data_IF_610682430452
#
_entry.id   IF_610682430452
#
_cell.length_a   1.000
_cell.length_b   1.000
_cell.length_c   1.000
_cell.angle_alpha   90.00
_cell.angle_beta   90.00
_cell.angle_gamma   90.00
#
_symmetry.space_group_name_H-M   'P 1'
#
loop_
_entity.id
_entity.type
_entity.pdbx_description
1 polymer ?
#
# COMPACT_ATOMS: atom_id res chain seq x y z
N UNK A 1 -71.23 -8.50 43.31
CA UNK A 1 -69.99 -8.32 42.93
C UNK A 1 -69.96 -7.52 40.88
N UNK A 2 -69.40 -6.29 40.83
CA UNK A 2 -69.57 -5.69 39.59
C UNK A 2 -68.86 -7.19 38.02
N UNK A 3 -69.13 -6.78 36.61
CA UNK A 3 -69.39 -7.52 35.42
C UNK A 3 -67.67 -7.00 35.53
N UNK A 4 -66.61 -8.16 35.18
CA UNK A 4 -65.17 -8.20 34.94
C UNK A 4 -65.06 -6.88 33.54
N UNK A 5 -63.79 -6.26 33.79
CA UNK A 5 -63.72 -5.53 33.08
C UNK A 5 -63.17 -6.11 31.56
N UNK A 6 -63.59 -5.34 30.29
CA UNK A 6 -63.43 -5.76 29.12
C UNK A 6 -61.06 -5.78 28.78
N UNK A 7 -61.05 -7.02 28.18
CA UNK A 7 -59.83 -7.08 28.31
C UNK A 7 -59.24 -6.24 27.06
N UNK A 8 -58.17 -6.44 27.16
CA UNK A 8 -57.41 -4.89 26.63
C UNK A 8 -57.11 -5.38 25.25
N UNK A 9 -57.04 -4.76 24.21
CA UNK A 9 -56.96 -5.36 23.11
C UNK A 9 -55.37 -5.81 22.67
N UNK A 10 -54.57 -6.88 22.08
CA UNK A 10 -53.49 -6.96 21.75
C UNK A 10 -52.48 -6.04 20.87
N UNK A 11 -51.48 -5.49 20.94
CA UNK A 11 -51.50 -4.49 20.17
C UNK A 11 -50.53 -5.10 18.74
N UNK A 12 -50.44 -4.66 17.97
CA UNK A 12 -49.99 -4.90 16.65
C UNK A 12 -48.70 -5.48 16.70
N UNK A 13 -48.07 -6.71 16.35
CA UNK A 13 -46.97 -6.99 15.92
C UNK A 13 -46.40 -6.50 15.06
N UNK A 14 -45.07 -5.42 15.47
CA UNK A 14 -44.02 -5.05 14.03
C UNK A 14 -43.84 -5.82 12.88
N UNK A 15 -43.64 -5.16 12.21
CA UNK A 15 -43.49 -5.81 10.29
C UNK A 15 -41.59 -6.89 11.27
N UNK A 16 -42.08 -7.93 10.30
CA UNK A 16 -40.72 -9.19 10.44
C UNK A 16 -39.48 -8.10 9.46
N UNK A 17 -38.43 -7.75 10.50
CA UNK A 17 -36.77 -7.77 9.33
C UNK A 17 -36.85 -8.09 8.37
N UNK A 18 -35.88 -8.22 7.51
CA UNK A 18 -35.76 -9.14 5.87
C UNK A 18 -34.99 -10.34 6.14
N UNK A 19 -35.15 -11.08 6.00
CA UNK A 19 -34.47 -12.85 6.32
C UNK A 19 -32.95 -12.21 6.22
N UNK A 20 -31.85 -12.43 7.02
CA UNK A 20 -30.84 -12.63 7.39
C UNK A 20 -30.18 -13.33 6.28
N UNK A 21 -30.34 -14.46 5.97
CA UNK A 21 -29.79 -15.41 5.26
C UNK A 21 -30.01 -14.96 3.39
N UNK A 22 -30.88 -14.13 3.22
CA UNK A 22 -30.49 -13.72 1.98
C UNK A 22 -29.80 -12.72 1.52
N UNK A 23 -29.58 -11.83 3.12
CA UNK A 23 -28.17 -10.40 2.77
C UNK A 23 -26.94 -11.03 2.99
N UNK A 24 -26.91 -12.28 3.74
CA UNK A 24 -25.19 -13.32 3.69
C UNK A 24 -24.93 -13.56 2.54
N UNK A 25 -25.88 -14.45 1.55
CA UNK A 25 -25.77 -14.81 0.34
C UNK A 25 -25.43 -14.01 -0.87
N UNK A 26 -25.60 -13.12 -0.18
CA UNK A 26 -25.54 -11.46 -1.81
C UNK A 26 -23.87 -11.96 -1.58
N UNK A 27 -23.36 -12.28 -0.35
CA UNK A 27 -22.02 -11.96 -0.79
C UNK A 27 -20.93 -13.81 -0.77
N UNK A 28 -21.81 -14.11 0.47
CA UNK A 28 -21.39 -15.70 0.98
C UNK A 28 -21.55 -16.63 -0.14
N UNK A 29 -22.00 -16.57 -1.69
CA UNK A 29 -22.06 -17.85 -2.52
C UNK A 29 -21.12 -18.38 -2.14
N UNK A 30 -21.13 -19.87 -2.70
CA UNK A 30 -20.28 -20.96 -3.47
C UNK A 30 -19.59 -20.55 -4.59
N UNK A 31 -20.17 -19.48 -5.50
CA UNK A 31 -19.73 -19.00 -6.57
C UNK A 31 -18.79 -17.72 -6.41
N UNK A 32 -19.05 -16.68 -6.02
CA UNK A 32 -18.42 -15.92 -5.05
C UNK A 32 -16.78 -16.53 -4.33
N UNK A 33 -16.89 -17.39 -3.52
CA UNK A 33 -15.83 -17.93 -2.40
C UNK A 33 -15.10 -18.95 -3.62
N UNK A 34 -15.50 -19.82 -4.15
CA UNK A 34 -14.88 -20.07 -5.74
C UNK A 34 -14.24 -19.09 -6.06
N UNK A 35 -14.80 -18.27 -7.15
CA UNK A 35 -13.51 -17.64 -7.79
C UNK A 35 -13.26 -16.30 -6.71
N UNK A 36 -13.01 -16.30 -5.78
CA UNK A 36 -12.00 -15.42 -4.57
C UNK A 36 -10.56 -16.20 -4.20
N UNK A 37 -10.76 -17.59 -3.73
CA UNK A 37 -10.15 -18.71 -3.90
C UNK A 37 -9.12 -18.67 -5.15
N UNK A 38 -10.09 -18.83 -6.48
CA UNK A 38 -9.10 -18.96 -7.38
C UNK A 38 -8.31 -17.70 -7.81
N UNK A 39 -8.86 -16.66 -7.75
CA UNK A 39 -8.17 -15.70 -7.87
C UNK A 39 -7.10 -15.16 -6.87
N UNK A 40 -7.40 -15.95 -5.66
CA UNK A 40 -6.18 -15.36 -4.86
C UNK A 40 -4.98 -16.22 -4.71
N UNK A 41 -5.18 -17.96 -5.34
CA UNK A 41 -4.13 -18.70 -6.00
C UNK A 41 -3.23 -18.22 -7.25
N UNK A 42 -3.76 -17.13 -7.50
CA UNK A 42 -2.56 -16.78 -8.69
C UNK A 42 -1.42 -15.60 -7.81
N UNK A 43 -2.68 -14.92 -6.73
CA UNK A 43 -1.41 -13.59 -6.15
C UNK A 43 -0.18 -14.21 -5.47
N UNK A 44 0.69 -13.34 -5.68
CA UNK A 44 2.01 -13.41 -4.66
C UNK A 44 2.01 -13.47 -3.81
N UNK A 45 0.68 -13.34 -2.98
CA UNK A 45 0.48 -13.64 -1.33
C UNK A 45 0.32 -14.78 -1.19
N UNK A 46 -0.55 -15.76 -2.24
CA UNK A 46 -0.59 -17.25 -2.48
C UNK A 46 0.56 -18.04 -2.41
N UNK A 47 1.47 -17.34 -2.80
CA UNK A 47 2.60 -17.94 -3.39
C UNK A 47 3.66 -18.52 -2.16
N UNK A 48 3.58 -18.00 -1.42
CA UNK A 48 4.56 -18.06 -0.15
C UNK A 48 6.25 -17.44 -0.23
N UNK A 49 6.78 -17.58 -1.47
CA UNK A 49 7.73 -16.54 -1.90
C UNK A 49 8.68 -16.13 -0.43
N UNK A 50 7.74 -15.10 0.27
CA UNK A 50 8.50 -14.34 0.77
C UNK A 50 8.10 -14.89 2.77
N UNK A 51 7.49 -16.19 2.50
CA UNK A 51 6.98 -16.61 4.14
C UNK A 51 8.25 -16.93 4.52
N UNK A 52 9.33 -17.77 4.32
CA UNK A 52 10.28 -18.25 4.93
C UNK A 52 10.84 -16.87 5.65
N UNK A 53 10.94 -15.83 5.21
CA UNK A 53 11.93 -14.84 5.38
C UNK A 53 11.29 -14.47 7.00
N UNK A 54 10.24 -14.92 7.70
CA UNK A 54 9.23 -14.12 8.77
C UNK A 54 10.24 -15.55 10.18
N UNK A 55 10.99 -16.59 9.87
CA UNK A 55 11.92 -16.63 10.48
C UNK A 55 12.92 -15.70 11.35
N UNK A 56 12.74 -14.53 10.84
CA UNK A 56 12.90 -12.98 11.57
C UNK A 56 11.98 -12.42 11.55
N UNK A 57 12.12 -11.75 13.09
CA UNK A 57 10.94 -11.10 14.03
C UNK A 57 10.54 -9.58 12.98
N UNK A 58 11.75 -9.02 12.32
CA UNK A 58 11.70 -7.97 11.44
C UNK A 58 10.78 -7.80 10.18
N UNK A 59 11.01 -9.17 9.72
CA UNK A 59 10.29 -9.37 8.34
C UNK A 59 8.38 -10.00 8.37
N UNK A 60 8.52 -10.56 9.69
CA UNK A 60 7.72 -11.68 10.07
C UNK A 60 6.13 -10.71 9.57
N UNK A 61 6.47 -9.12 10.48
CA UNK A 61 5.35 -8.42 9.99
C UNK A 61 4.32 -8.85 8.90
N UNK A 62 4.87 -8.39 7.83
CA UNK A 62 4.63 -8.07 6.67
C UNK A 62 4.76 -9.72 5.77
N UNK A 63 5.26 -10.68 6.45
CA UNK A 63 5.37 -12.17 5.26
C UNK A 63 4.80 -13.20 6.33
N UNK A 64 4.06 -13.00 7.35
CA UNK A 64 3.44 -14.08 7.78
C UNK A 64 2.02 -13.97 8.57
N UNK A 65 1.35 -14.51 8.66
CA UNK A 65 -0.19 -14.46 8.77
C UNK A 65 0.36 -13.77 10.44
N UNK A 66 0.91 -14.86 11.28
CA UNK A 66 1.17 -14.63 12.59
C UNK A 66 1.32 -12.74 12.95
N UNK A 67 2.80 -12.96 11.97
CA UNK A 67 3.45 -11.83 12.17
C UNK A 67 2.50 -10.94 12.23
N UNK A 68 1.72 -10.37 11.35
CA UNK A 68 0.62 -9.29 10.84
C UNK A 68 -0.26 -9.44 11.97
N UNK A 69 -0.45 -10.10 12.02
CA UNK A 69 -1.71 -10.39 13.27
C UNK A 69 -0.96 -9.61 15.01
N UNK A 70 0.25 -10.28 14.79
CA UNK A 70 0.95 -9.78 16.64
C UNK A 70 1.28 -8.08 15.96
N UNK A 71 1.74 -7.44 14.82
CA UNK A 71 1.61 -6.31 14.46
C UNK A 71 0.98 -5.26 14.82
N UNK A 72 -0.63 -5.91 14.14
CA UNK A 72 -1.79 -5.63 15.06
C UNK A 72 -2.55 -4.80 16.29
N UNK A 73 -1.84 -6.39 16.85
CA UNK A 73 -2.29 -6.60 18.18
C UNK A 73 -1.24 -5.75 19.23
N UNK A 74 -0.25 -5.65 18.69
CA UNK A 74 0.94 -4.65 19.84
C UNK A 74 1.14 -3.55 19.21
N UNK A 75 0.62 -3.08 17.92
CA UNK A 75 1.31 -1.82 17.78
C UNK A 75 2.61 -1.43 17.41
N UNK A 76 3.18 -2.61 17.50
CA UNK A 76 5.14 -2.55 16.96
C UNK A 76 5.55 -3.21 15.46
N UNK A 77 6.45 -2.43 15.38
CA UNK A 77 7.04 -2.66 14.08
C UNK A 77 7.80 -3.62 13.89
N UNK A 78 8.09 -4.85 14.48
CA UNK A 78 8.34 -5.86 14.44
C UNK A 78 7.77 -6.78 15.52
N UNK A 79 8.01 -8.00 15.58
CA UNK A 79 7.31 -9.03 16.29
C UNK A 79 8.47 -9.35 17.32
N UNK A 80 8.51 -9.84 18.63
CA UNK A 80 8.78 -10.46 19.89
C UNK A 80 9.73 -11.45 19.61
N UNK A 81 9.23 -12.23 18.36
CA UNK A 81 10.52 -13.46 17.98
C UNK A 81 9.93 -13.60 16.42
N UNK A 82 11.30 -14.07 16.23
CA UNK A 82 10.83 -14.95 14.88
C UNK A 82 9.66 -16.09 14.62
N UNK A 83 9.05 -16.67 13.26
CA UNK A 83 8.72 -17.55 13.54
C UNK A 83 9.01 -18.66 13.08
N UNK A 84 9.01 -20.34 13.94
CA UNK A 84 9.77 -21.15 13.35
C UNK A 84 8.64 -22.04 11.80
N UNK A 85 7.49 -22.21 11.95
CA UNK A 85 6.77 -22.33 11.41
C UNK A 85 5.48 -21.86 10.95
N UNK A 86 6.31 -20.63 10.00
CA UNK A 86 5.16 -19.52 9.41
C UNK A 86 4.29 -19.58 8.80
N UNK A 87 2.81 -19.04 8.56
CA UNK A 87 1.95 -19.35 7.81
C UNK A 87 1.76 -18.56 6.50
N UNK A 88 1.75 -18.73 5.39
CA UNK A 88 1.59 -17.76 4.10
C UNK A 88 0.80 -16.87 4.64
N UNK A 89 0.65 -15.87 4.54
CA UNK A 89 -0.35 -15.16 4.31
C UNK A 89 -1.76 -15.44 3.57
N UNK A 90 -3.00 -15.03 3.87
CA UNK A 90 -4.25 -16.27 3.71
C UNK A 90 -5.82 -15.30 3.96
N UNK A 91 -6.63 -16.16 3.85
CA UNK A 91 -7.74 -14.64 3.86
C UNK A 91 -7.96 -14.54 5.22
N UNK A 92 -7.79 -15.09 6.05
CA UNK A 92 -7.53 -14.79 7.57
C UNK A 92 -6.75 -13.67 7.85
N UNK A 93 -5.70 -13.28 7.03
CA UNK A 93 -4.64 -12.42 7.39
C UNK A 93 -5.61 -11.13 7.43
N UNK A 94 -6.04 -10.89 6.11
CA UNK A 94 -7.01 -9.70 5.87
C UNK A 94 -8.02 -9.40 6.61
N UNK A 95 -9.09 -10.95 6.29
CA UNK A 95 -10.43 -10.93 6.81
C UNK A 95 -10.17 -11.69 8.05
N UNK A 96 -11.52 -10.97 9.29
CA UNK A 96 -11.57 -11.48 10.21
C UNK A 96 -13.82 -11.68 10.39
N UNK A 97 -14.06 -10.92 10.61
CA UNK A 97 -15.47 -10.93 10.76
C UNK A 97 -16.22 -9.57 10.78
N UNK A 98 -17.45 -9.51 10.56
CA UNK A 98 -17.80 -8.17 10.31
C UNK A 98 -18.14 -7.32 11.47
N UNK A 99 -18.04 -6.31 11.56
CA UNK A 99 -18.34 -5.34 12.36
C UNK A 99 -19.46 -4.77 12.75
N UNK A 100 -20.10 -4.35 11.63
CA UNK A 100 -21.62 -4.36 11.96
C UNK A 100 -22.49 -5.28 10.81
N UNK A 101 -23.97 -5.86 11.00
CA UNK A 101 -24.96 -6.51 9.88
C UNK A 101 -25.48 -5.44 9.08
N UNK A 102 -25.64 -4.22 9.89
CA UNK A 102 -26.30 -3.34 9.07
C UNK A 102 -25.72 -2.46 8.06
N UNK A 103 -25.22 -3.37 7.51
CA UNK A 103 -24.87 -2.71 5.15
C UNK A 103 -25.03 -1.36 5.12
N UNK A 104 -26.41 -1.48 5.48
CA UNK A 104 -27.42 0.07 4.52
C UNK A 104 -26.74 1.18 5.31
N UNK A 105 -26.82 1.19 7.00
CA UNK A 105 -26.10 2.36 7.39
C UNK A 105 -25.09 2.32 7.79
N UNK A 106 -23.93 1.54 7.88
CA UNK A 106 -22.62 1.56 8.11
C UNK A 106 -21.95 1.26 7.19
N UNK A 107 -22.82 0.61 5.65
CA UNK A 107 -21.85 0.09 4.38
C UNK A 107 -21.02 -1.13 4.65
N UNK A 108 -20.87 -1.52 3.65
CA UNK A 108 -19.39 -2.53 3.74
C UNK A 108 -18.38 -2.49 4.01
N UNK A 109 -18.55 -3.42 5.40
CA UNK A 109 -17.04 -3.72 5.77
C UNK A 109 -15.91 -4.41 5.52
N UNK A 110 -16.58 -5.42 4.35
CA UNK A 110 -15.94 -6.74 3.88
C UNK A 110 -15.35 -7.44 5.18
N UNK A 111 -15.59 -7.50 6.30
CA UNK A 111 -14.88 -8.16 7.14
C UNK A 111 -13.42 -7.52 7.03
N UNK A 112 -13.27 -6.89 6.70
CA UNK A 112 -11.44 -6.52 6.90
C UNK A 112 -11.34 -6.52 8.21
N UNK A 113 -9.84 -7.04 8.67
CA UNK A 113 -9.63 -6.91 9.95
C UNK A 113 -9.08 -5.54 10.83
N UNK A 114 -8.99 -4.59 9.07
CA UNK A 114 -8.76 -3.31 10.04
C UNK A 114 -9.14 -2.53 8.71
N UNK A 115 -9.22 -1.34 8.93
CA UNK A 115 -9.25 -0.07 7.73
C UNK A 115 -8.72 1.47 8.73
N UNK A 116 -7.92 0.97 10.04
CA UNK A 116 -7.67 1.82 10.66
C UNK A 116 -6.52 2.96 10.13
N UNK A 117 -6.06 3.68 10.21
CA UNK A 117 -4.99 4.90 9.71
C UNK A 117 -3.51 4.29 10.19
N UNK A 118 -2.50 4.34 9.77
CA UNK A 118 -1.71 3.21 9.77
C UNK A 118 -0.42 4.27 9.89
N UNK A 119 0.43 3.87 11.49
CA UNK A 119 1.26 4.56 12.00
C UNK A 119 2.89 4.60 10.68
N UNK A 120 3.19 5.26 10.21
CA UNK A 120 4.50 5.26 9.33
C UNK A 120 5.50 4.06 9.66
N UNK A 121 6.03 2.98 9.81
CA UNK A 121 7.15 2.46 10.07
C UNK A 121 9.48 2.91 9.67
N UNK A 122 8.91 3.85 8.50
CA UNK A 122 9.59 4.55 8.03
C UNK A 122 10.29 5.70 9.10
N UNK A 123 9.12 6.69 9.89
CA UNK A 123 8.94 7.47 10.66
C UNK A 123 9.30 7.09 12.27
N UNK A 124 10.02 7.49 12.70
CA UNK A 124 10.25 7.35 14.26
C UNK A 124 9.15 8.25 14.95
N UNK A 125 8.91 9.59 14.22
CA UNK A 125 7.48 10.13 14.54
C UNK A 125 6.04 9.88 14.45
N UNK A 126 5.48 9.10 15.67
CA UNK A 126 4.33 8.66 15.55
C UNK A 126 3.12 9.61 14.83
N UNK A 127 3.31 10.73 14.41
CA UNK A 127 2.62 11.79 13.89
C UNK A 127 2.39 11.52 12.37
N UNK A 128 3.58 10.73 12.06
CA UNK A 128 3.58 10.59 10.21
C UNK A 128 2.64 9.51 10.28
N UNK A 129 1.07 9.62 9.80
CA UNK A 129 0.35 8.85 9.54
C UNK A 129 -0.60 8.39 7.90
N UNK A 130 -0.69 7.43 7.49
CA UNK A 130 -1.31 7.30 6.78
C UNK A 130 -3.00 6.81 6.67
N UNK A 131 -4.25 8.11 6.53
CA UNK A 131 -4.98 7.44 6.10
C UNK A 131 -5.78 8.11 4.82
N UNK A 132 -6.13 7.00 3.81
CA UNK A 132 -6.71 7.23 2.67
C UNK A 132 -7.81 7.19 2.60
N UNK A 133 -8.84 6.80 3.93
CA UNK A 133 -9.80 6.85 4.40
C UNK A 133 -10.84 5.73 3.74
N UNK A 134 -10.63 5.12 3.40
CA UNK A 134 -11.31 3.67 3.06
C UNK A 134 -10.03 2.14 3.57
N UNK A 135 -10.89 1.41 2.73
CA UNK A 135 -9.90 -0.17 2.55
C UNK A 135 -8.51 -0.30 2.59
N UNK A 136 -8.04 0.73 1.70
CA UNK A 136 -6.61 0.69 1.28
C UNK A 136 -5.71 1.04 2.64
N UNK A 137 -6.21 1.66 3.53
CA UNK A 137 -5.78 1.15 4.89
C UNK A 137 -4.78 0.00 5.22
N UNK A 138 -5.80 -0.87 4.82
CA UNK A 138 -5.21 -2.55 5.28
C UNK A 138 -4.21 -2.93 4.26
N UNK A 139 -3.92 -2.32 3.31
CA UNK A 139 -2.59 -2.53 2.26
C UNK A 139 -1.39 -1.91 2.67
N UNK A 140 -1.50 -0.56 3.21
CA UNK A 140 -0.08 0.34 3.66
C UNK A 140 0.45 -0.71 4.67
N UNK A 141 -0.40 -1.22 5.58
CA UNK A 141 0.20 -1.79 6.85
C UNK A 141 1.40 -2.22 6.36
N UNK A 142 1.70 -3.40 5.27
CA UNK A 142 2.75 -3.86 4.51
C UNK A 142 3.24 -3.49 3.28
N UNK A 143 2.64 -2.75 2.60
CA UNK A 143 2.96 -1.50 1.35
C UNK A 143 3.54 -0.25 2.37
N UNK A 144 4.37 -0.64 2.99
CA UNK A 144 4.70 0.73 3.63
C UNK A 144 6.23 0.88 3.44
N UNK A 145 7.62 1.33 3.71
CA UNK A 145 8.73 1.47 3.74
C UNK A 145 9.19 1.56 5.45
N UNK A 146 10.40 0.31 5.68
CA UNK A 146 10.43 0.11 7.08
C UNK A 146 11.90 1.17 6.93
N UNK A 147 12.10 1.63 8.05
CA UNK A 147 12.79 2.27 8.89
C UNK A 147 14.29 1.45 8.54
N UNK A 148 15.70 1.79 7.69
CA UNK A 148 16.37 1.33 7.67
C UNK A 148 17.72 2.38 7.76
N UNK A 149 17.40 3.62 7.53
CA UNK A 149 18.14 5.12 7.27
C UNK A 149 17.07 6.04 7.46
N UNK A 150 17.37 7.52 8.32
CA UNK A 150 16.19 8.25 8.04
C UNK A 150 16.35 8.78 6.80
N UNK A 151 15.42 9.34 5.75
CA UNK A 151 15.29 10.26 4.56
C UNK A 151 16.12 11.33 4.63
N UNK A 152 17.28 11.25 3.79
CA UNK A 152 17.92 12.32 3.60
C UNK A 152 18.09 13.36 3.98
N UNK A 153 18.01 14.53 3.99
CA UNK A 153 17.93 15.96 4.47
C UNK A 153 17.17 16.35 5.67
N UNK A 154 16.28 15.39 5.96
CA UNK A 154 15.67 15.36 7.58
C UNK A 154 16.32 16.01 8.68
N UNK A 155 17.54 15.84 8.75
CA UNK A 155 18.28 16.48 10.28
C UNK A 155 19.53 17.53 9.93
N UNK A 156 19.22 18.15 8.64
CA UNK A 156 19.75 19.12 7.88
C UNK A 156 21.34 18.94 7.81
N UNK A 157 21.61 17.52 7.53
CA UNK A 157 22.82 17.08 7.28
C UNK A 157 22.77 17.33 5.64
N UNK A 158 24.89 17.57 6.06
CA UNK A 158 25.60 17.60 4.00
C UNK A 158 25.77 16.73 3.42
N UNK A 159 25.88 15.73 4.07
CA UNK A 159 26.77 14.17 4.23
C UNK A 159 26.20 13.38 4.46
N UNK A 160 26.15 12.10 3.70
CA UNK A 160 25.30 10.86 4.15
C UNK A 160 26.23 9.76 3.79
N UNK A 161 26.27 9.39 5.20
CA UNK A 161 27.25 7.77 5.17
C UNK A 161 26.07 6.59 4.86
N UNK A 162 26.93 6.01 3.82
CA UNK A 162 26.11 4.69 2.63
C UNK A 162 26.62 3.57 4.06
N UNK A 163 26.40 2.52 4.44
CA UNK A 163 26.88 1.28 4.71
C UNK A 163 26.65 0.15 4.06
N UNK A 164 25.15 0.47 3.16
CA UNK A 164 24.31 -1.04 2.63
C UNK A 164 24.90 -0.81 1.78
N UNK A 165 24.55 -1.53 0.78
CA UNK A 165 24.31 -2.09 -0.57
C UNK A 165 22.90 -1.69 -1.25
N UNK A 166 22.07 -1.76 -0.14
CA UNK A 166 20.57 -1.53 -0.06
C UNK A 166 19.91 -0.64 0.53
N UNK A 167 21.12 0.07 0.66
CA UNK A 167 20.95 2.00 1.31
C UNK A 167 19.71 2.78 0.48
N UNK A 168 18.84 2.68 1.15
CA UNK A 168 17.57 3.19 0.79
C UNK A 168 16.11 2.95 1.94
N UNK A 169 14.99 3.06 1.14
CA UNK A 169 13.65 2.91 2.61
C UNK A 169 13.87 1.20 2.33
N UNK A 170 13.49 0.73 3.40
CA UNK A 170 13.32 -0.80 3.09
C UNK A 170 12.11 -1.34 2.83
N UNK A 171 12.07 -1.67 1.28
CA UNK A 171 11.04 -2.06 0.79
C UNK A 171 9.69 -1.18 0.67
N UNK A 172 8.75 -1.97 -0.14
CA UNK A 172 6.69 -1.37 0.13
C UNK A 172 6.81 0.12 0.10
N UNK A 173 7.43 0.89 -1.11
CA UNK A 173 7.30 2.41 -0.95
C UNK A 173 5.67 2.91 -1.65
N UNK A 174 5.20 1.82 -1.82
CA UNK A 174 4.08 2.42 -2.66
C UNK A 174 2.10 3.10 -1.80
N UNK A 175 3.17 2.64 -0.26
CA UNK A 175 2.09 3.75 0.70
C UNK A 175 2.34 4.87 0.71
N UNK A 176 3.88 5.01 0.96
CA UNK A 176 4.05 6.61 0.83
C UNK A 176 4.05 7.66 -0.06
N UNK A 177 4.48 6.75 -1.95
CA UNK A 177 4.79 7.27 -2.72
C UNK A 177 2.74 8.26 -3.35
N UNK A 178 2.23 7.01 -2.85
CA UNK A 178 0.89 7.38 -3.07
C UNK A 178 -0.11 8.89 -2.51
N UNK A 179 0.99 8.54 -1.66
CA UNK A 179 0.49 9.87 -0.33
C UNK A 179 1.46 11.22 -1.21
N UNK A 180 2.16 10.74 -1.20
CA UNK A 180 3.25 12.26 -1.65
C UNK A 180 3.97 12.32 -1.03
N UNK A 181 5.05 11.22 -0.33
CA UNK A 181 6.07 11.55 1.20
C UNK A 181 6.90 10.28 0.59
N UNK A 182 7.97 10.36 1.35
CA UNK A 182 9.08 8.79 2.14
C UNK A 182 10.61 9.41 0.76
N UNK A 183 10.13 10.07 -0.13
CA UNK A 183 11.50 10.57 -1.03
C UNK A 183 12.27 11.93 -0.59
N UNK A 184 13.26 11.84 -0.84
CA UNK A 184 14.05 13.53 -0.57
C UNK A 184 13.68 14.30 -1.50
N UNK A 185 13.57 15.48 -1.14
CA UNK A 185 13.26 16.35 -2.06
C UNK A 185 13.95 17.69 -2.73
N UNK A 186 14.79 17.46 -3.10
CA UNK A 186 15.85 18.83 -2.90
C UNK A 186 15.06 19.81 -3.74
N UNK A 187 16.02 21.23 -3.67
CA UNK A 187 15.16 22.19 -4.11
C UNK A 187 15.44 22.05 -6.25
N UNK A 188 14.91 22.51 -6.26
CA UNK A 188 14.83 22.62 -7.94
C UNK A 188 13.95 23.40 -8.63
N UNK A 189 13.78 23.22 -10.27
CA UNK A 189 13.27 24.32 -10.93
C UNK A 189 11.33 23.54 -10.62
N UNK A 190 11.07 22.66 -10.60
CA UNK A 190 9.43 21.19 -10.71
C UNK A 190 8.82 21.29 -9.68
N UNK A 191 7.80 21.99 -9.44
CA UNK A 191 7.13 22.38 -8.23
C UNK A 191 6.60 21.17 -7.70
N UNK A 192 6.90 20.27 -6.03
CA UNK A 192 6.20 19.52 -5.25
C UNK A 192 4.76 19.39 -5.94
N UNK A 193 4.20 18.40 -5.31
CA UNK A 193 2.63 18.89 -5.52
C UNK A 193 2.51 18.49 -4.14
N UNK A 194 1.43 18.92 -3.01
CA UNK A 194 1.39 18.65 -1.98
C UNK A 194 0.99 17.55 -1.33
N UNK A 195 1.63 16.93 -0.46
CA UNK A 195 0.83 15.74 0.33
C UNK A 195 -0.72 15.77 -0.20
N UNK A 196 -1.11 13.86 -0.23
CA UNK A 196 -2.52 13.72 0.17
C UNK A 196 -3.18 14.35 -1.50
N UNK A 197 -2.12 15.38 -2.13
CA UNK A 197 -3.21 15.62 -3.51
C UNK A 197 -3.03 14.80 -4.84
N UNK A 198 -2.81 13.79 -4.77
CA UNK A 198 -2.47 12.92 -5.96
C UNK A 198 -4.13 12.23 -6.48
N UNK A 199 -4.64 12.74 -7.21
CA UNK A 199 -5.52 11.85 -7.90
C UNK A 199 -5.75 10.70 -7.78
N UNK A 200 -4.93 9.31 -7.72
CA UNK A 200 -5.51 7.91 -7.72
C UNK A 200 -5.47 7.68 -6.31
N UNK A 201 -4.61 8.56 -5.09
CA UNK A 201 -5.06 8.36 -3.69
C UNK A 201 -6.62 8.54 -3.66
N UNK A 202 -6.63 10.20 -3.84
CA UNK A 202 -8.04 9.95 -3.76
C UNK A 202 -9.17 9.36 -4.29
N UNK A 203 -9.26 9.30 -5.49
CA UNK A 203 -10.22 8.27 -5.81
C UNK A 203 -10.60 6.97 -6.15
N UNK A 204 -9.95 6.52 -4.67
CA UNK A 204 -10.02 5.07 -4.18
C UNK A 204 -8.20 4.15 -3.73
N UNK A 205 -7.59 4.88 -3.95
CA UNK A 205 -6.00 3.99 -3.89
C UNK A 205 -5.89 3.04 -4.20
N UNK A 206 -5.43 2.11 -3.17
CA UNK A 206 -5.08 0.97 -4.00
C UNK A 206 -6.39 -0.23 -4.43
N UNK A 207 -7.34 -0.27 -3.27
CA UNK A 207 -8.52 -0.92 -3.85
C UNK A 207 -9.16 -0.56 -4.97
N UNK A 208 -9.17 0.46 -5.38
CA UNK A 208 -9.60 1.30 -6.79
C UNK A 208 -9.14 0.57 -8.19
N UNK A 209 -8.02 0.04 -8.18
CA UNK A 209 -6.96 -0.19 -9.44
C UNK A 209 -6.99 -1.74 -8.97
N UNK A 210 -6.22 -2.30 -7.93
CA UNK A 210 -5.64 -3.61 -8.08
C UNK A 210 -6.88 -4.52 -7.30
N UNK A 211 -8.18 -3.96 -7.02
CA UNK A 211 -9.24 -4.80 -6.49
C UNK A 211 -10.89 -4.41 -7.31
N UNK A 212 -10.68 -4.31 -8.41
CA UNK A 212 -11.67 -3.77 -9.64
C UNK A 212 -12.44 -5.22 -9.73
N UNK A 213 -13.19 -5.13 -9.96
CA UNK A 213 -13.91 -6.68 -10.96
C UNK A 213 -12.85 -7.39 -11.77
N UNK A 214 -12.92 -8.66 -11.42
CA UNK A 214 -12.26 -9.30 -11.96
C UNK A 214 -12.20 -9.89 -13.21
N UNK A 215 -11.46 -9.33 -14.41
CA UNK A 215 -11.35 -10.00 -15.65
C UNK A 215 -9.78 -10.41 -16.00
N UNK A 216 -10.09 -11.46 -16.78
CA UNK A 216 -8.77 -11.96 -17.61
C UNK A 216 -7.42 -11.93 -16.93
N UNK A 217 -7.16 -11.99 -15.46
CA UNK A 217 -6.22 -12.20 -14.50
C UNK A 217 -5.94 -11.11 -13.99
N UNK A 218 -6.78 -9.71 -14.07
CA UNK A 218 -6.93 -8.09 -13.54
C UNK A 218 -7.72 -8.07 -12.81
N UNK A 219 -7.67 -7.44 -11.54
CA UNK A 219 -8.54 -6.73 -10.26
C UNK A 219 -9.10 -8.32 -9.68
N UNK A 220 -9.57 -7.93 -8.85
CA UNK A 220 -10.28 -9.47 -7.91
C UNK A 220 -9.06 -9.08 -6.64
N UNK A 221 -8.99 -10.60 -6.71
CA UNK A 221 -8.15 -10.98 -5.52
C UNK A 221 -7.39 -11.70 -5.92
N UNK A 222 -6.57 -10.87 -7.07
CA UNK A 222 -5.24 -11.32 -8.13
C UNK A 222 -4.16 -10.37 -7.48
N UNK A 223 -4.79 -8.61 -7.09
CA UNK A 223 -3.93 -7.97 -7.11
C UNK A 223 -3.53 -7.02 -8.17
N UNK A 224 -3.75 -7.90 -9.53
CA UNK A 224 -2.81 -7.14 -10.55
C UNK A 224 -4.03 -5.78 -10.93
N UNK A 225 -2.83 -4.87 -11.44
CA UNK A 225 -3.74 -3.80 -11.83
C UNK A 225 -4.88 -4.15 -12.66
N UNK A 226 -5.74 -3.42 -12.94
CA UNK A 226 -6.95 -3.29 -13.97
C UNK A 226 -6.82 -2.20 -15.23
N UNK A 227 -6.55 -2.66 -16.42
CA UNK A 227 -6.29 -1.44 -17.79
C UNK A 227 -8.06 -0.65 -17.40
N UNK A 228 -8.90 -1.56 -17.25
CA UNK A 228 -10.25 -0.98 -17.09
C UNK A 228 -10.41 0.25 -15.95
N UNK A 229 -9.99 -0.51 -15.02
CA UNK A 229 -9.91 0.96 -13.97
C UNK A 229 -9.64 2.10 -14.45
N UNK A 230 -9.05 2.15 -15.42
CA UNK A 230 -8.29 3.77 -15.45
C UNK A 230 -9.19 4.66 -16.91
N UNK A 231 -9.82 3.68 -17.29
CA UNK A 231 -10.65 4.04 -18.39
C UNK A 231 -11.88 5.13 -17.86
N UNK A 232 -12.26 4.84 -16.53
CA UNK A 232 -13.32 5.66 -16.19
C UNK A 232 -12.55 7.50 -16.10
N UNK A 233 -11.58 7.61 -15.93
CA UNK A 233 -11.10 9.03 -15.89
C UNK A 233 -9.98 9.36 -17.59
N UNK A 234 -9.67 8.12 -17.95
CA UNK A 234 -8.81 7.98 -18.87
C UNK A 234 -9.28 7.50 -20.24
N UNK A 235 -10.39 8.10 -20.45
CA UNK A 235 -11.27 7.10 -21.86
C UNK A 235 -10.58 6.82 -22.91
N UNK A 236 -9.49 7.51 -22.92
CA UNK A 236 -8.69 6.80 -24.21
C UNK A 236 -7.29 5.72 -24.14
N UNK A 237 -7.42 5.48 -22.81
CA UNK A 237 -6.61 4.40 -22.54
C UNK A 237 -6.36 3.38 -22.57
N UNK A 238 -4.96 2.66 -23.42
CA UNK A 238 -5.57 1.25 -24.42
C UNK A 238 -3.95 0.50 -23.76
N UNK A 239 -3.28 0.70 -22.35
CA UNK A 239 -2.07 0.62 -21.28
C UNK A 239 -2.01 1.58 -20.24
N UNK A 240 -1.33 0.74 -19.46
CA UNK A 240 -1.17 1.98 -18.37
C UNK A 240 0.14 3.10 -18.80
N UNK A 241 0.50 2.83 -19.93
CA UNK A 241 1.35 4.02 -20.12
C UNK A 241 0.32 5.33 -21.47
N UNK A 242 -0.18 5.91 -19.68
CA UNK A 242 -1.42 7.18 -20.17
C UNK A 242 -0.30 8.14 -20.93
N UNK A 243 -0.64 8.57 -21.77
CA UNK A 243 -0.28 10.00 -22.78
C UNK A 243 1.28 9.53 -22.61
N UNK A 244 1.73 8.80 -22.36
CA UNK A 244 3.47 8.48 -22.73
C UNK A 244 4.24 8.44 -21.39
N UNK A 245 3.56 8.61 -20.06
CA UNK A 245 3.90 8.93 -18.98
C UNK A 245 5.29 7.68 -18.14
N UNK A 246 4.55 6.78 -17.80
CA UNK A 246 5.62 5.89 -18.32
C UNK A 246 6.77 5.52 -18.73
N UNK A 247 6.73 6.20 -20.10
CA UNK A 247 7.76 6.01 -21.10
C UNK A 247 8.92 7.87 -20.39
N UNK A 248 8.30 8.51 -20.20
CA UNK A 248 8.67 9.58 -19.39
C UNK A 248 9.67 9.40 -18.26
N UNK A 249 8.91 8.62 -17.11
CA UNK A 249 9.23 8.23 -16.19
C UNK A 249 10.82 7.29 -16.35
N UNK A 250 10.76 6.04 -16.94
CA UNK A 250 11.45 5.43 -17.03
C UNK A 250 12.93 6.12 -18.05
N UNK A 251 12.97 6.99 -18.99
CA UNK A 251 13.71 8.01 -19.55
C UNK A 251 14.44 8.59 -18.37
N UNK A 252 13.64 8.99 -17.07
CA UNK A 252 14.38 10.19 -16.29
C UNK A 252 14.98 8.89 -15.28
N UNK A 253 14.62 7.78 -14.55
CA UNK A 253 15.35 7.02 -13.89
C UNK A 253 16.30 6.44 -15.00
N UNK A 254 16.05 6.32 -16.05
CA UNK A 254 17.48 5.67 -16.85
C UNK A 254 18.58 7.19 -16.62
N UNK A 255 18.23 8.10 -17.16
CA UNK A 255 19.00 9.58 -16.63
C UNK A 255 19.70 9.21 -15.29
N UNK A 256 18.46 9.28 -14.02
CA UNK A 256 19.23 9.12 -12.61
C UNK A 256 20.14 8.12 -12.52
N UNK A 257 19.93 6.76 -13.01
CA UNK A 257 20.95 5.57 -12.87
C UNK A 257 22.60 5.94 -13.13
N UNK A 258 22.27 6.77 -14.94
CA UNK A 258 23.49 6.65 -15.28
C UNK A 258 24.30 7.88 -14.97
N UNK A 259 24.06 8.95 -14.23
CA UNK A 259 24.50 10.25 -13.37
C UNK A 259 24.93 9.11 -11.94
N UNK A 260 24.42 8.11 -11.38
CA UNK A 260 24.56 7.78 -10.13
C UNK A 260 25.92 6.91 -10.52
N UNK A 261 25.91 6.17 -11.60
CA UNK A 261 26.95 5.39 -11.81
C UNK A 261 28.27 6.01 -11.96
N UNK A 262 28.03 7.23 -12.96
CA UNK A 262 29.20 8.04 -13.26
C UNK A 262 30.19 8.76 -12.05
N UNK A 263 28.97 9.04 -11.00
CA UNK A 263 30.37 9.71 -9.62
C UNK A 263 30.26 8.26 -8.67
N UNK A 264 30.10 7.08 -9.16
CA UNK A 264 30.51 5.83 -8.32
C UNK A 264 29.97 5.35 -7.36
N UNK A 265 28.51 6.23 -7.28
CA UNK A 265 27.68 6.43 -6.05
C UNK A 265 26.86 4.68 -6.03
N UNK A 266 26.46 3.94 -7.70
CA UNK A 266 26.05 2.74 -7.50
C UNK A 266 26.66 1.94 -8.46
N UNK A 267 26.43 0.66 -8.40
CA UNK A 267 27.23 -0.68 -9.76
C UNK A 267 26.58 -0.33 -10.75
N UNK A 268 26.43 -0.91 -11.39
CA UNK A 268 25.70 -1.18 -13.20
C UNK A 268 24.31 -1.91 -12.62
N UNK A 269 24.70 -2.53 -11.82
CA UNK A 269 22.96 -3.52 -11.79
C UNK A 269 22.81 -2.53 -10.40
N UNK A 270 23.09 -1.34 -10.25
CA UNK A 270 22.02 -0.62 -9.26
C UNK A 270 22.28 -0.90 -7.55
N UNK A 271 23.15 -1.71 -7.31
CA UNK A 271 23.71 -1.94 -6.29
C UNK A 271 24.43 -0.71 -5.37
N UNK A 272 24.11 -0.09 -4.13
CA UNK A 272 24.39 0.93 -3.74
C UNK A 272 25.77 0.63 -3.37
N UNK A 273 26.86 1.97 -3.68
CA UNK A 273 28.44 1.21 -2.90
C UNK A 273 28.50 2.26 -1.28
N UNK A 274 29.12 1.38 -0.78
CA UNK A 274 29.38 2.35 0.52
C UNK A 274 30.12 2.82 0.47
N UNK A 275 30.13 4.17 1.13
CA UNK A 275 30.79 5.30 1.09
C UNK A 275 30.03 6.43 2.18
N UNK A 276 30.90 7.64 1.95
CA UNK A 276 30.50 8.80 2.58
C UNK A 276 30.09 9.87 1.23
N UNK A 277 29.03 10.38 1.04
CA UNK A 277 28.76 11.14 -0.06
C UNK A 277 28.10 12.46 -0.04
N UNK A 278 28.34 13.75 -0.65
CA UNK A 278 28.08 14.64 -0.57
C UNK A 278 26.12 14.51 -0.48
N UNK A 279 25.30 15.23 0.24
CA UNK A 279 24.01 15.22 0.26
C UNK A 279 23.05 14.94 -0.90
N UNK A 280 23.37 15.65 -2.22
CA UNK A 280 22.78 15.48 -3.06
C UNK A 280 22.82 13.60 -3.66
N UNK A 281 23.90 13.55 -3.66
CA UNK A 281 24.37 12.40 -4.33
C UNK A 281 23.41 10.91 -3.22
N UNK A 282 23.54 11.22 -1.90
CA UNK A 282 23.28 10.66 -0.85
C UNK A 282 21.86 10.30 -1.05
N UNK A 283 21.24 11.46 -1.45
CA UNK A 283 19.59 11.76 -1.69
C UNK A 283 19.36 11.12 -2.69
N UNK A 284 20.08 11.38 -3.87
CA UNK A 284 19.57 10.74 -5.28
C UNK A 284 19.94 9.06 -4.98
N UNK A 285 20.65 8.72 -4.29
CA UNK A 285 20.61 7.34 -4.12
C UNK A 285 19.52 6.78 -3.24
N UNK A 286 18.59 7.34 -2.62
CA UNK A 286 17.65 7.23 -2.09
C UNK A 286 16.34 7.46 -3.11
N UNK A 287 16.27 8.26 -3.44
CA UNK A 287 15.53 8.48 -4.76
C UNK A 287 14.99 6.89 -5.89
N UNK A 288 16.60 7.30 -6.20
CA UNK A 288 16.43 5.93 -7.16
C UNK A 288 16.22 4.44 -6.30
N UNK A 289 16.37 4.24 -5.37
CA UNK A 289 16.00 3.00 -4.08
C UNK A 289 14.46 3.17 -4.29
N UNK A 290 14.01 4.16 -3.41
CA UNK A 290 12.35 4.09 -3.25
C UNK A 290 11.90 4.48 -4.67
N UNK A 291 11.90 4.73 -5.79
CA UNK A 291 11.24 4.63 -7.01
C UNK A 291 11.35 3.34 -7.74
N UNK A 292 12.69 2.67 -7.79
CA UNK A 292 12.89 1.16 -8.34
C UNK A 292 11.86 0.01 -7.17
N UNK A 293 11.86 0.65 -6.07
CA UNK A 293 10.98 -0.63 -5.28
C UNK A 293 9.43 0.29 -5.29
N UNK A 294 9.13 0.93 -6.06
CA UNK A 294 7.75 1.13 -5.86
C UNK A 294 6.78 0.55 -7.22
N UNK A 295 7.41 0.25 -8.29
CA UNK A 295 7.36 -0.99 -9.95
C UNK A 295 6.24 0.03 -10.14
N UNK A 296 6.11 0.83 -10.15
CA UNK A 296 4.86 1.68 -10.78
C UNK A 296 4.80 2.00 -11.90
N UNK A 297 6.11 2.55 -12.39
CA UNK A 297 6.91 3.14 -13.50
C UNK A 297 6.05 4.81 -12.92
N UNK A 298 5.79 5.21 -11.32
CA UNK A 298 5.29 6.31 -11.62
C UNK A 298 3.87 6.52 -11.04
N UNK A 299 3.00 5.71 -11.66
CA UNK A 299 2.08 5.74 -11.90
C UNK A 299 1.05 6.23 -10.17
N UNK A 300 1.89 5.50 -9.33
CA UNK A 300 1.31 5.74 -7.99
C UNK A 300 0.85 7.19 -7.49
N UNK A 301 1.62 7.95 -8.06
CA UNK A 301 1.75 9.76 -7.81
C UNK A 301 2.45 10.06 -8.91
N UNK A 302 1.73 10.63 -9.82
CA UNK A 302 2.48 10.85 -11.33
C UNK A 302 3.19 12.57 -11.13
N UNK A 303 2.54 13.34 -10.85
CA UNK A 303 2.82 14.48 -10.41
C UNK A 303 4.01 14.82 -9.69
N UNK A 304 4.26 13.99 -8.50
CA UNK A 304 5.51 14.09 -7.75
C UNK A 304 6.68 13.03 -7.86
N UNK A 305 6.58 12.10 -8.55
CA UNK A 305 7.15 11.60 -8.82
C UNK A 305 8.33 12.36 -10.03
N UNK A 306 7.79 12.68 -11.04
CA UNK A 306 8.28 13.18 -11.83
C UNK A 306 8.69 14.54 -11.03
N UNK A 307 8.07 15.00 -10.44
CA UNK A 307 9.06 16.21 -10.07
C UNK A 307 10.49 15.98 -8.90
N UNK A 308 10.16 14.55 -8.14
CA UNK A 308 11.46 13.89 -7.34
C UNK A 308 12.44 13.92 -8.26
N UNK A 309 11.96 13.33 -9.46
CA UNK A 309 13.06 12.55 -10.49
C UNK A 309 13.76 13.83 -11.47
N UNK A 310 12.79 14.85 -11.52
CA UNK A 310 13.58 15.93 -12.26
C UNK A 310 14.59 17.23 -11.70
N UNK A 311 14.19 17.49 -10.15
CA UNK A 311 14.96 18.21 -8.76
C UNK A 311 16.23 16.85 -8.66
N UNK A 312 16.04 16.22 -8.50
CA UNK A 312 17.16 15.27 -8.36
C UNK A 312 18.10 15.26 -9.10
N UNK A 313 17.74 14.29 -10.30
CA UNK A 313 18.35 14.98 -11.41
C UNK A 313 19.02 16.68 -11.50
N UNK A 314 18.43 17.67 -11.25
CA UNK A 314 18.82 19.05 -11.78
C UNK A 314 19.71 19.26 -10.58
N UNK A 315 19.47 18.47 -9.30
CA UNK A 315 20.60 18.18 -8.03
C UNK A 315 21.78 17.53 -8.20
N UNK A 316 22.03 16.52 -8.96
CA UNK A 316 23.11 15.59 -9.65
C UNK A 316 24.38 17.22 -10.55
N UNK A 317 23.88 17.92 -11.43
CA UNK A 317 24.53 18.76 -12.61
C UNK A 317 25.73 19.53 -11.44
#
# INVERSE_FOLDING_TARGET
>A
MGPAGADGTNGTNGEDGQDGNVTCLVCHTTANMTAVKEQYATSTHASGNATARSASNSCAPCHSHEGFLEMLTTGNDTTFAGFAHPTVMNCKTCHEGHVSFDFETDGQDYALRTVEPVNLMLYADPTKVIDYENNSNLCVNCHQPRNSYPVPGSNGETTVTVTSSRYGPHHGPQGTLVEGIGCWEPQGTTAYPGTKSAAHRNAGACVLCHMSEYDNGEGGHTWNPSLESCTACHSSATNFDVNGFQTEIEELFTQLHNKLLEKGAITSSGSRVSGTYPLNVGGAMWNYATILEDRSNGVHNPKYIRAVLKNTLESLN
#
